data_IF_485114352653
#
_entry.id   IF_485114352653
#
_cell.length_a   1.000
_cell.length_b   1.000
_cell.length_c   1.000
_cell.angle_alpha   90.00
_cell.angle_beta   90.00
_cell.angle_gamma   90.00
#
_symmetry.space_group_name_H-M   'P 1'
#
loop_
_entity.id
_entity.type
_entity.pdbx_description
1 polymer ?
#
# COMPACT_ATOMS: atom_id res chain seq x y z
N UNK A 1 -10.53 10.28 41.07
CA UNK A 1 -10.95 11.62 40.65
C UNK A 1 -9.52 11.81 39.35
N UNK A 2 -10.18 11.74 37.93
CA UNK A 2 -10.65 12.67 37.44
C UNK A 2 -8.86 13.17 36.58
N UNK A 3 -8.72 13.22 35.25
CA UNK A 3 -9.46 13.63 34.15
C UNK A 3 -8.41 14.56 34.32
N UNK A 4 -7.38 15.55 33.12
CA UNK A 4 -7.86 15.27 31.61
C UNK A 4 -6.27 15.96 30.88
N UNK A 5 -5.95 15.54 29.71
CA UNK A 5 -5.49 16.68 28.57
C UNK A 5 -4.20 16.61 28.39
N UNK A 6 -3.36 16.72 27.15
CA UNK A 6 -2.89 17.55 26.53
C UNK A 6 -1.02 17.56 26.79
N UNK A 7 -0.52 16.86 26.18
CA UNK A 7 0.75 16.82 24.84
C UNK A 7 1.36 16.15 24.14
N UNK A 8 0.62 15.12 23.83
CA UNK A 8 1.37 13.76 22.91
C UNK A 8 1.28 14.62 21.73
N UNK A 9 2.63 15.31 21.37
CA UNK A 9 3.29 15.75 19.85
C UNK A 9 4.46 16.37 19.46
N UNK A 10 5.37 16.52 20.67
CA UNK A 10 6.76 16.76 20.87
C UNK A 10 8.00 16.48 20.76
N UNK A 11 8.07 15.09 20.68
CA UNK A 11 9.53 14.36 20.85
C UNK A 11 10.00 13.03 20.30
N UNK A 12 9.63 13.16 18.63
CA UNK A 12 10.03 12.18 17.57
C UNK A 12 11.20 12.34 16.54
N UNK A 13 10.72 13.49 16.21
CA UNK A 13 11.79 14.20 14.99
C UNK A 13 13.16 14.62 15.67
N UNK A 14 14.11 13.27 15.80
CA UNK A 14 15.39 14.06 15.56
C UNK A 14 16.14 14.52 14.14
N UNK A 15 16.70 15.52 14.26
CA UNK A 15 17.14 15.66 12.94
C UNK A 15 18.02 14.71 12.58
N UNK A 16 17.77 14.46 11.60
CA UNK A 16 18.70 13.16 10.70
C UNK A 16 19.37 13.51 9.81
N UNK A 17 20.22 14.77 9.34
CA UNK A 17 20.87 14.65 8.59
C UNK A 17 22.04 13.05 8.09
N UNK A 18 21.74 12.40 7.20
CA UNK A 18 22.51 11.66 6.24
C UNK A 18 23.66 11.78 5.65
N UNK A 19 24.27 12.61 5.70
CA UNK A 19 26.03 12.33 4.67
C UNK A 19 26.01 11.18 4.53
N UNK A 20 25.87 10.40 3.14
CA UNK A 20 26.65 9.49 2.73
C UNK A 20 27.67 9.87 1.90
N UNK A 21 28.74 9.90 2.15
CA UNK A 21 29.74 10.35 1.61
C UNK A 21 30.44 8.87 1.36
N UNK A 22 30.07 8.84 -0.17
CA UNK A 22 30.78 8.00 -0.99
C UNK A 22 30.22 8.08 -2.52
N UNK A 23 31.14 9.06 -3.57
CA UNK A 23 31.20 9.19 -4.86
C UNK A 23 30.02 8.34 -5.62
N UNK A 24 29.11 9.01 -6.37
CA UNK A 24 28.15 8.13 -7.92
C UNK A 24 26.48 7.48 -6.82
N UNK A 25 25.66 7.81 -6.77
CA UNK A 25 25.16 8.35 -7.64
C UNK A 25 23.74 9.57 -7.21
N UNK A 26 23.41 10.23 -7.92
CA UNK A 26 22.33 11.35 -7.34
C UNK A 26 20.88 11.04 -7.20
N UNK A 27 20.35 10.92 -5.78
CA UNK A 27 19.19 10.69 -5.52
C UNK A 27 19.27 12.43 -4.88
N UNK A 28 18.81 13.41 -5.49
CA UNK A 28 18.99 14.71 -4.88
C UNK A 28 17.51 14.64 -4.13
N UNK A 29 17.27 14.49 -3.12
CA UNK A 29 16.06 15.45 -2.05
C UNK A 29 16.27 16.99 -2.14
N UNK A 30 15.83 17.64 -3.00
CA UNK A 30 15.78 18.89 -2.49
C UNK A 30 15.00 19.09 -1.30
N UNK A 31 15.75 19.39 -0.04
CA UNK A 31 15.12 19.90 0.90
C UNK A 31 15.22 21.31 0.84
N UNK A 32 14.37 21.83 0.80
CA UNK A 32 14.73 23.55 0.87
C UNK A 32 14.82 24.25 2.18
N UNK A 33 16.19 24.80 2.30
CA UNK A 33 16.09 25.42 3.44
C UNK A 33 15.27 26.66 2.96
N UNK A 34 14.54 26.62 4.53
CA UNK A 34 13.66 27.97 4.81
C UNK A 34 14.24 29.00 5.91
N UNK A 35 14.91 30.35 5.35
CA UNK A 35 15.20 31.04 5.95
C UNK A 35 13.74 31.88 5.96
N UNK A 36 13.62 32.25 7.55
CA UNK A 36 12.01 33.22 7.49
C UNK A 36 12.72 34.71 7.63
N UNK A 37 11.79 35.44 6.87
CA UNK A 37 11.49 37.14 6.75
C UNK A 37 10.47 37.21 6.54
N UNK A 38 9.26 37.91 7.28
CA UNK A 38 8.31 38.73 6.36
C UNK A 38 7.22 38.28 6.59
N UNK A 39 6.13 39.00 7.47
CA UNK A 39 4.69 38.49 7.68
C UNK A 39 3.42 38.84 6.32
N UNK A 40 2.39 37.48 6.81
CA UNK A 40 1.19 38.21 5.88
C UNK A 40 0.36 36.79 5.65
N UNK A 41 -0.38 36.58 6.32
CA UNK A 41 -1.78 35.97 5.70
C UNK A 41 -2.16 35.04 4.65
N UNK A 42 -1.92 33.54 4.89
CA UNK A 42 -3.17 32.51 4.75
C UNK A 42 -2.85 31.26 5.22
N UNK A 43 -4.32 31.05 5.23
CA UNK A 43 -3.95 29.25 5.94
C UNK A 43 -3.38 28.28 5.44
N UNK A 44 -2.25 27.71 5.85
CA UNK A 44 -1.91 26.92 5.11
C UNK A 44 -2.23 25.38 4.91
N UNK A 45 -2.64 25.00 3.64
CA UNK A 45 -2.87 23.73 3.37
C UNK A 45 -1.89 22.95 2.63
N UNK A 46 -0.73 23.68 2.43
CA UNK A 46 0.82 23.05 1.73
C UNK A 46 1.34 22.15 2.83
N UNK A 47 1.93 22.14 4.16
CA UNK A 47 2.47 21.15 4.92
C UNK A 47 2.56 19.99 5.03
N UNK A 48 2.08 19.43 3.95
CA UNK A 48 2.11 17.45 4.03
C UNK A 48 2.58 17.33 2.56
N UNK A 49 2.73 17.80 2.06
CA UNK A 49 2.87 17.27 0.32
C UNK A 49 4.66 16.80 0.02
N UNK A 50 4.86 15.52 0.29
CA UNK A 50 6.06 15.22 -0.71
C UNK A 50 6.51 15.46 -1.78
N UNK A 51 7.39 15.80 -2.71
CA UNK A 51 7.60 15.66 -3.82
C UNK A 51 8.30 14.54 -4.34
N UNK A 52 7.73 13.54 -5.16
CA UNK A 52 8.96 12.72 -5.28
C UNK A 52 9.92 12.45 -6.80
N UNK A 53 10.94 12.91 -6.70
CA UNK A 53 11.11 12.56 -8.17
C UNK A 53 12.41 11.51 -8.43
N UNK A 54 11.69 10.18 -9.46
CA UNK A 54 13.27 9.01 -9.52
C UNK A 54 13.35 9.28 -11.14
N UNK A 55 14.33 9.79 -11.72
CA UNK A 55 14.48 10.10 -12.79
C UNK A 55 13.80 11.01 -13.65
N UNK A 56 13.02 10.74 -14.79
CA UNK A 56 11.81 12.04 -15.34
C UNK A 56 10.26 11.69 -14.75
N UNK A 57 10.50 10.69 -13.29
CA UNK A 57 8.55 10.59 -12.94
C UNK A 57 8.68 11.61 -11.87
N UNK A 58 8.12 11.88 -11.62
CA UNK A 58 7.21 13.09 -10.15
C UNK A 58 5.98 12.51 -10.03
N UNK A 59 6.42 12.58 -8.61
CA UNK A 59 4.53 12.21 -8.01
C UNK A 59 4.51 13.38 -6.96
N UNK A 60 3.62 13.93 -6.67
CA UNK A 60 3.21 14.40 -4.81
C UNK A 60 2.49 13.85 -4.45
N UNK A 61 2.96 13.18 -3.05
CA UNK A 61 2.08 11.99 -2.41
C UNK A 61 2.15 13.03 -0.75
N UNK A 62 0.68 13.10 -0.26
CA UNK A 62 0.49 13.79 1.08
C UNK A 62 1.49 12.69 2.04
N UNK A 63 1.22 13.04 3.12
CA UNK A 63 1.42 12.30 4.23
C UNK A 63 0.63 11.62 4.90
N UNK A 64 0.97 9.92 5.00
CA UNK A 64 -0.12 9.30 5.55
C UNK A 64 -0.68 9.46 6.76
N UNK A 65 -2.49 9.33 6.72
CA UNK A 65 -2.98 9.01 8.05
C UNK A 65 -2.23 8.62 9.33
N UNK A 66 -1.83 7.90 9.14
CA UNK A 66 -1.55 6.28 9.86
C UNK A 66 0.34 5.93 10.01
N UNK A 67 0.86 7.11 9.67
CA UNK A 67 2.67 6.92 9.64
C UNK A 67 2.84 5.78 10.79
N UNK A 68 2.80 5.16 11.59
CA UNK A 68 3.14 3.69 12.33
C UNK A 68 3.18 2.83 11.26
N UNK A 69 1.97 2.59 10.20
CA UNK A 69 2.21 1.54 9.22
C UNK A 69 2.88 1.86 8.29
N UNK A 70 3.76 2.78 7.98
CA UNK A 70 4.50 3.04 7.24
C UNK A 70 5.93 2.88 7.38
N UNK A 71 6.85 1.81 6.26
CA UNK A 71 7.66 1.32 6.58
C UNK A 71 8.65 2.23 6.70
N UNK A 72 9.59 1.64 7.75
CA UNK A 72 11.01 2.21 7.54
C UNK A 72 12.28 1.40 7.60
N UNK A 73 13.59 2.29 7.27
CA UNK A 73 14.53 1.75 7.08
C UNK A 73 14.99 0.44 5.92
N UNK A 74 14.14 0.56 5.00
CA UNK A 74 14.03 0.04 3.71
C UNK A 74 14.46 0.70 2.95
N UNK A 75 14.93 1.89 2.67
CA UNK A 75 15.47 2.93 1.97
C UNK A 75 17.19 2.48 2.00
N UNK A 76 17.70 2.08 3.09
CA UNK A 76 19.08 1.78 3.20
C UNK A 76 19.23 0.57 2.25
N UNK A 77 18.90 -0.03 1.70
CA UNK A 77 19.27 -1.22 0.51
C UNK A 77 20.37 -0.57 -0.94
N UNK A 78 21.31 -1.69 -0.69
CA UNK A 78 22.28 -1.12 -1.47
C UNK A 78 21.62 -0.22 -2.80
N UNK A 79 21.72 0.53 -3.19
CA UNK A 79 20.76 1.28 -4.45
C UNK A 79 21.36 0.95 -5.57
N UNK A 80 21.25 -0.28 -6.21
CA UNK A 80 21.60 -0.52 -7.38
C UNK A 80 21.01 0.18 -8.41
N UNK A 81 21.20 0.28 -9.69
CA UNK A 81 20.89 1.26 -10.72
C UNK A 81 19.30 0.03 -11.29
N UNK A 82 19.35 -1.24 -11.09
CA UNK A 82 18.97 -2.14 -11.49
C UNK A 82 17.20 -1.91 -9.93
N UNK A 83 17.79 -1.60 -8.94
CA UNK A 83 16.95 -1.40 -8.09
C UNK A 83 16.22 0.09 -8.44
N UNK A 84 16.92 1.67 -8.62
CA UNK A 84 16.13 2.40 -8.89
C UNK A 84 15.20 2.34 -10.19
N UNK A 85 15.42 1.67 -11.19
CA UNK A 85 15.00 0.94 -12.54
C UNK A 85 13.54 0.53 -11.78
N UNK A 86 13.33 -0.15 -10.99
CA UNK A 86 12.29 -1.05 -10.06
C UNK A 86 11.48 0.39 -9.47
N UNK A 87 12.07 0.79 -8.99
CA UNK A 87 10.86 1.89 -8.23
C UNK A 87 10.92 3.03 -9.31
N UNK A 88 11.22 3.49 -9.91
CA UNK A 88 11.44 4.56 -11.00
C UNK A 88 9.96 4.07 -11.92
N UNK A 89 9.69 2.52 -12.31
CA UNK A 89 8.48 1.53 -12.84
C UNK A 89 7.76 2.07 -11.56
N UNK A 90 7.82 1.67 -10.54
CA UNK A 90 6.56 1.22 -9.80
C UNK A 90 5.98 2.91 -8.90
N UNK A 91 6.74 3.88 -9.26
CA UNK A 91 6.32 5.02 -8.95
C UNK A 91 5.26 5.40 -10.51
N UNK A 92 5.55 5.39 -11.72
CA UNK A 92 5.26 4.84 -12.90
C UNK A 92 3.46 4.79 -12.61
N UNK A 93 3.55 3.25 -12.09
CA UNK A 93 2.16 2.50 -12.59
C UNK A 93 1.59 3.08 -10.72
N UNK A 94 1.69 3.66 -10.10
CA UNK A 94 1.06 4.24 -9.14
C UNK A 94 0.21 5.33 -9.50
N UNK A 95 1.22 6.36 -10.30
CA UNK A 95 0.72 7.24 -10.82
C UNK A 95 0.01 7.15 -11.91
N UNK A 96 -0.67 6.04 -12.64
CA UNK A 96 -1.59 5.47 -13.36
C UNK A 96 -2.71 4.44 -12.66
N UNK A 97 -2.49 4.33 -10.95
CA UNK A 97 -3.79 4.03 -10.56
C UNK A 97 -3.27 2.34 -11.28
N UNK A 98 -2.57 2.05 -10.99
CA UNK A 98 -2.36 0.29 -11.75
C UNK A 98 -1.44 -0.70 -10.38
N UNK A 99 -3.03 -1.60 -10.16
CA UNK A 99 -1.94 -3.09 -9.43
C UNK A 99 -0.71 -3.21 -9.63
N UNK A 100 0.05 -3.32 -8.91
CA UNK A 100 1.57 -3.64 -9.53
C UNK A 100 1.74 -5.65 -8.93
N UNK A 101 2.47 -6.29 -9.95
CA UNK A 101 2.71 -7.45 -9.42
C UNK A 101 4.57 -7.63 -9.76
N UNK A 102 5.35 -7.76 -8.29
CA UNK A 102 6.54 -8.26 -8.81
C UNK A 102 7.21 -9.64 -8.83
N UNK A 103 7.35 -9.83 -9.65
CA UNK A 103 7.70 -11.35 -9.91
C UNK A 103 9.19 -11.63 -9.94
N UNK A 104 9.78 -12.71 -9.27
CA UNK A 104 10.96 -12.86 -9.23
C UNK A 104 11.61 -14.21 -8.42
N UNK A 105 12.85 -14.70 -8.51
CA UNK A 105 13.24 -15.45 -7.73
C UNK A 105 12.94 -15.77 -6.11
N UNK A 106 12.54 -16.95 -5.62
CA UNK A 106 12.46 -16.83 -3.63
C UNK A 106 13.46 -15.85 -3.18
N UNK A 107 13.20 -15.13 -2.22
CA UNK A 107 14.33 -14.08 -1.80
C UNK A 107 13.28 -12.84 -1.50
N UNK A 108 14.38 -12.01 -0.42
CA UNK A 108 13.47 -11.00 0.42
C UNK A 108 13.38 -9.78 -1.00
N UNK A 109 14.71 -9.76 -1.64
CA UNK A 109 14.30 -8.70 -2.83
C UNK A 109 13.14 -7.89 -3.12
N UNK A 110 12.21 -8.54 -3.33
CA UNK A 110 11.27 -7.93 -4.31
C UNK A 110 10.01 -7.46 -2.82
N UNK A 111 10.01 -8.17 -1.57
CA UNK A 111 9.44 -7.56 -0.42
C UNK A 111 10.25 -6.18 -0.05
N UNK A 112 11.14 -6.16 -0.07
CA UNK A 112 12.21 -5.16 0.56
C UNK A 112 12.03 -3.71 -0.67
N UNK A 113 11.93 -4.36 -1.87
CA UNK A 113 11.78 -3.04 -2.91
C UNK A 113 10.20 -2.73 -2.83
N UNK A 114 9.23 -3.45 -2.43
CA UNK A 114 7.89 -3.00 -2.30
C UNK A 114 8.05 -1.84 -0.88
N UNK A 115 8.49 -2.57 0.30
CA UNK A 115 8.37 -1.22 1.26
C UNK A 115 9.14 -0.45 1.06
N UNK A 116 10.68 -0.43 0.29
CA UNK A 116 11.22 0.58 0.00
C UNK A 116 10.37 1.56 -0.75
N UNK A 117 9.91 1.44 -1.59
CA UNK A 117 8.88 2.43 -2.23
C UNK A 117 7.75 2.97 -1.51
N UNK A 118 7.24 2.28 -0.50
CA UNK A 118 6.49 2.48 0.55
C UNK A 118 6.71 3.36 1.46
N UNK A 119 8.21 3.33 2.08
CA UNK A 119 8.87 4.53 2.73
C UNK A 119 8.71 5.32 1.86
N UNK A 120 9.45 5.50 0.80
CA UNK A 120 10.07 6.30 -0.58
C UNK A 120 8.69 7.51 -0.48
N UNK A 121 7.27 6.29 -0.39
CA UNK A 121 5.92 7.29 -1.19
C UNK A 121 5.28 8.08 0.58
N UNK A 122 5.54 7.35 1.44
CA UNK A 122 5.25 7.92 2.71
C UNK A 122 3.72 7.19 2.67
N UNK A 123 3.29 5.59 2.36
CA UNK A 123 2.25 5.35 2.46
C UNK A 123 1.99 4.05 3.13
N UNK A 124 1.08 4.20 3.78
CA UNK A 124 1.13 3.22 4.64
C UNK A 124 0.55 1.28 4.40
N UNK A 125 1.15 0.35 4.83
CA UNK A 125 0.62 -0.67 4.53
C UNK A 125 -0.28 -1.67 4.97
N UNK A 126 -1.02 -2.23 4.67
CA UNK A 126 -1.51 -3.67 4.88
C UNK A 126 -0.51 -5.07 4.55
N UNK A 127 -0.42 -5.72 4.76
CA UNK A 127 0.77 -7.42 4.68
C UNK A 127 -0.16 -8.52 5.26
N UNK A 128 -0.30 -9.22 3.31
CA UNK A 128 -1.38 -10.77 4.03
C UNK A 128 -0.12 -11.40 3.45
N UNK A 129 0.59 -12.45 4.57
CA UNK A 129 1.07 -13.87 3.52
C UNK A 129 0.11 -14.22 3.39
N UNK A 130 0.12 -14.93 1.88
CA UNK A 130 -0.93 -16.15 1.14
C UNK A 130 -0.20 -17.78 0.87
N UNK A 131 -1.09 -18.58 1.84
CA UNK A 131 -0.76 -19.62 1.91
C UNK A 131 -1.88 -20.42 1.51
N UNK A 132 -1.72 -22.39 1.28
CA UNK A 132 -2.91 -23.13 1.30
C UNK A 132 -3.84 -22.93 2.26
N UNK A 133 -3.11 -22.44 3.77
CA UNK A 133 -4.46 -22.58 4.61
C UNK A 133 -5.13 -20.98 5.03
N UNK A 134 -4.72 -20.35 3.80
CA UNK A 134 -5.44 -18.86 3.87
C UNK A 134 -7.12 -18.80 4.03
N UNK A 135 -7.49 -18.24 4.68
CA UNK A 135 -9.51 -18.51 4.45
C UNK A 135 -9.88 -17.27 4.07
N UNK A 136 -10.87 -17.37 3.86
CA UNK A 136 -11.21 -15.74 3.70
C UNK A 136 -11.85 -14.85 4.61
N UNK A 137 -11.86 -15.55 5.54
CA UNK A 137 -12.05 -14.69 6.85
C UNK A 137 -10.51 -13.89 7.10
N UNK A 138 -9.71 -14.42 6.92
CA UNK A 138 -8.46 -13.73 7.06
C UNK A 138 -8.02 -12.44 6.07
N UNK A 139 -9.00 -12.20 5.10
CA UNK A 139 -8.64 -11.58 4.27
C UNK A 139 -9.87 -10.48 4.37
N UNK A 140 -10.78 -11.09 4.70
CA UNK A 140 -12.30 -9.80 5.19
C UNK A 140 -12.76 -9.04 6.59
N UNK A 141 -13.09 -10.54 6.96
CA UNK A 141 -13.32 -10.48 8.24
C UNK A 141 -13.66 -11.60 9.04
N UNK A 142 -13.27 -11.26 10.95
CA UNK A 142 -12.79 -12.37 11.34
C UNK A 142 -13.96 -12.42 12.67
N UNK A 143 -14.85 -13.43 13.23
CA UNK A 143 -15.81 -12.91 13.91
C UNK A 143 -15.38 -13.55 14.98
N UNK A 144 -14.92 -12.77 16.25
CA UNK A 144 -14.67 -12.63 17.51
C UNK A 144 -15.27 -12.19 18.49
N UNK A 145 -15.11 -13.30 19.64
CA UNK A 145 -16.10 -12.63 21.21
C UNK A 145 -15.24 -11.55 21.92
N UNK A 146 -16.02 -10.71 22.22
CA UNK A 146 -15.30 -9.98 22.72
C UNK A 146 -16.85 -9.73 23.83
N UNK A 147 -16.23 -10.29 25.07
CA UNK A 147 -16.87 -9.22 26.12
C UNK A 147 -18.32 -10.15 26.19
N UNK A 148 -18.32 -11.23 25.56
CA UNK A 148 -19.18 -12.54 25.47
C UNK A 148 -20.66 -11.85 24.17
N UNK A 149 -20.10 -11.22 23.81
CA UNK A 149 -20.49 -10.72 22.64
C UNK A 149 -20.03 -11.17 20.90
N UNK A 150 -20.02 -11.50 19.91
CA UNK A 150 -19.75 -12.06 18.29
C UNK A 150 -19.45 -10.34 17.87
N UNK A 151 -18.19 -9.97 17.87
CA UNK A 151 -18.06 -8.61 16.75
C UNK A 151 -16.95 -9.41 15.37
N UNK A 152 -17.71 -8.83 14.29
CA UNK A 152 -17.23 -8.64 12.88
C UNK A 152 -15.73 -8.03 12.93
N UNK A 153 -14.69 -8.13 13.45
CA UNK A 153 -13.18 -7.46 12.83
C UNK A 153 -12.67 -7.38 11.68
N UNK A 154 -12.55 -6.78 10.84
CA UNK A 154 -12.02 -6.38 9.46
C UNK A 154 -10.54 -6.71 9.40
N UNK A 155 -10.21 -7.64 8.39
CA UNK A 155 -8.69 -7.81 8.29
C UNK A 155 -8.26 -7.39 7.59
N UNK A 156 -6.81 -7.68 6.88
CA UNK A 156 -6.06 -6.25 6.59
C UNK A 156 -6.20 -5.87 4.97
N UNK A 157 -7.24 -7.25 3.97
CA UNK A 157 -7.60 -6.61 2.65
C UNK A 157 -8.45 -5.59 2.78
N UNK A 158 -9.58 -5.58 3.74
CA UNK A 158 -10.55 -4.90 4.12
C UNK A 158 -10.32 -2.98 5.02
N UNK A 159 -9.33 -3.39 5.60
CA UNK A 159 -8.47 -2.31 6.38
C UNK A 159 -7.98 -1.22 4.85
N UNK A 160 -7.22 -2.41 4.19
CA UNK A 160 -6.86 -1.38 3.50
C UNK A 160 -7.12 -0.48 2.55
N UNK A 161 -8.67 -1.23 2.20
CA UNK A 161 -9.89 -0.62 0.93
C UNK A 161 -10.55 0.07 1.75
N UNK A 162 -10.74 0.29 2.60
CA UNK A 162 -11.44 1.68 3.20
C UNK A 162 -10.31 3.15 4.07
N UNK A 163 -9.33 2.05 4.45
CA UNK A 163 -8.39 3.46 4.71
C UNK A 163 -7.58 4.18 3.85
N UNK A 164 -7.36 3.34 2.34
CA UNK A 164 -6.33 3.93 1.27
C UNK A 164 -4.91 3.48 1.64
N UNK A 165 -4.36 2.05 2.68
CA UNK A 165 -3.57 1.61 2.77
C UNK A 165 -2.87 1.09 1.22
N UNK A 166 -1.57 0.38 1.23
CA UNK A 166 -1.41 -0.49 -0.02
C UNK A 166 -1.61 -1.45 0.80
N UNK A 167 -1.99 -2.55 0.14
CA UNK A 167 -2.02 -4.23 0.24
C UNK A 167 -0.67 -4.57 -0.19
N UNK A 168 -0.07 -5.03 0.38
CA UNK A 168 0.85 -6.35 -0.17
C UNK A 168 0.44 -7.45 -0.34
N UNK A 169 0.25 -8.12 -0.84
CA UNK A 169 -0.20 -10.05 -0.80
C UNK A 169 1.29 -10.44 -1.33
N UNK A 170 1.75 -11.49 -0.85
CA UNK A 170 3.14 -12.10 -0.53
C UNK A 170 2.38 -13.58 -1.09
N UNK A 171 2.83 -14.21 -1.80
CA UNK A 171 3.11 -15.70 -2.13
C UNK A 171 1.96 -15.79 -2.76
N UNK A 172 1.05 -14.90 -4.01
CA UNK A 172 -0.44 -15.02 -4.42
C UNK A 172 -0.23 -16.54 -5.39
N UNK A 173 0.91 -17.13 -5.65
CA UNK A 173 1.00 -18.52 -6.16
C UNK A 173 0.56 -19.47 -5.21
N UNK A 174 0.62 -19.29 -3.84
CA UNK A 174 -0.08 -20.10 -2.88
C UNK A 174 -1.44 -20.02 -1.89
N UNK A 175 -1.81 -19.23 -2.91
CA UNK A 175 -3.60 -18.73 -2.90
C UNK A 175 -4.08 -20.02 -2.95
N UNK A 176 -5.33 -20.22 -1.55
CA UNK A 176 -5.91 -21.16 -2.24
C UNK A 176 -7.21 -20.37 -2.99
N UNK A 177 -7.83 -21.90 -3.35
CA UNK A 177 -9.34 -21.48 -4.96
C UNK A 177 -10.42 -21.05 -3.93
N UNK A 178 -10.74 -20.70 -2.53
CA UNK A 178 -11.47 -19.82 -2.04
C UNK A 178 -11.25 -18.65 -1.77
N UNK A 179 -10.38 -18.21 -2.17
CA UNK A 179 -9.86 -16.75 -1.56
C UNK A 179 -9.84 -15.76 -3.24
N UNK A 180 -9.37 -16.60 -4.04
CA UNK A 180 -9.17 -16.01 -5.54
C UNK A 180 -10.18 -15.36 -6.22
N UNK A 181 -11.67 -15.69 -6.04
CA UNK A 181 -12.54 -14.65 -6.14
C UNK A 181 -12.84 -13.41 -5.56
N UNK A 182 -12.42 -13.41 -4.15
CA UNK A 182 -12.54 -12.31 -3.42
C UNK A 182 -11.49 -11.28 -3.89
N UNK A 183 -10.02 -12.06 -4.47
CA UNK A 183 -9.07 -11.04 -4.68
C UNK A 183 -9.38 -10.59 -5.98
N UNK A 184 -10.34 -11.20 -7.26
CA UNK A 184 -10.24 -11.01 -8.40
C UNK A 184 -11.37 -9.86 -8.23
N UNK A 185 -12.46 -10.18 -7.70
CA UNK A 185 -13.53 -8.84 -7.34
C UNK A 185 -12.36 -7.47 -7.13
N UNK A 186 -12.10 -7.55 -5.72
CA UNK A 186 -11.20 -6.52 -4.76
C UNK A 186 -10.38 -5.63 -6.30
N UNK A 187 -9.79 -6.78 -6.99
CA UNK A 187 -8.51 -5.87 -8.08
C UNK A 187 -9.56 -5.10 -9.06
N UNK A 188 -10.91 -5.83 -9.21
CA UNK A 188 -10.86 -5.29 -10.57
C UNK A 188 -12.42 -4.18 -10.49
N UNK A 189 -13.35 -4.52 -9.19
CA UNK A 189 -14.17 -4.03 -9.25
C UNK A 189 -14.13 -3.13 -8.28
N UNK A 190 -13.35 -2.84 -6.86
CA UNK A 190 -12.98 -2.73 -6.13
C UNK A 190 -14.22 -3.13 -4.63
N UNK A 191 -14.78 -4.37 -4.93
CA UNK A 191 -15.87 -4.90 -4.19
C UNK A 191 -15.99 -5.64 -3.65
N UNK A 192 -16.40 -5.88 -2.00
CA UNK A 192 -16.31 -6.98 -0.83
C UNK A 192 -17.40 -6.73 -0.30
N UNK A 193 -18.36 -7.66 -0.39
CA UNK A 193 -19.52 -8.19 0.65
C UNK A 193 -19.11 -8.45 1.66
N UNK A 194 -19.19 -8.17 3.05
CA UNK A 194 -18.90 -8.36 4.28
C UNK A 194 -19.35 -8.87 4.75
N UNK A 195 -18.99 -9.99 6.17
CA UNK A 195 -20.26 -10.91 6.73
C UNK A 195 -20.96 -9.88 7.77
N UNK A 196 -20.76 -9.11 7.90
CA UNK A 196 -21.29 -7.92 8.75
C UNK A 196 -22.60 -6.62 7.93
N UNK A 197 -23.00 -7.39 6.94
CA UNK A 197 -23.67 -6.64 5.88
C UNK A 197 -23.37 -5.49 5.08
N UNK A 198 -22.36 -5.07 5.48
CA UNK A 198 -21.73 -4.27 4.87
C UNK A 198 -21.18 -4.25 2.92
N UNK A 199 -21.35 -4.09 2.28
CA UNK A 199 -20.65 -3.87 0.91
C UNK A 199 -19.78 -3.06 0.36
N UNK A 200 -18.37 -3.43 0.18
CA UNK A 200 -17.34 -2.48 -0.79
C UNK A 200 -17.63 -2.34 -1.64
N UNK A 201 -17.66 -0.90 -2.06
CA UNK A 201 -17.86 -0.39 -3.83
C UNK A 201 -16.75 0.26 -4.07
N UNK A 202 -16.66 0.52 -5.79
CA UNK A 202 -15.97 1.45 -5.41
C UNK A 202 -15.84 2.81 -5.34
N UNK A 203 -15.02 3.98 -5.84
CA UNK A 203 -15.00 5.20 -4.91
C UNK A 203 -16.26 5.73 -5.81
N UNK A 204 -16.11 5.32 -7.25
CA UNK A 204 -16.69 6.06 -8.64
C UNK A 204 -18.35 6.00 -8.65
N UNK A 205 -18.28 4.49 -8.07
CA UNK A 205 -19.80 4.02 -7.78
C UNK A 205 -20.69 4.50 -6.39
N UNK A 206 -19.50 4.61 -5.66
CA UNK A 206 -20.43 5.14 -4.55
C UNK A 206 -20.96 6.42 -4.55
N UNK A 207 -19.98 7.07 -4.85
CA UNK A 207 -19.88 8.74 -5.53
C UNK A 207 -21.63 9.09 -6.28
N UNK A 208 -21.53 8.21 -7.24
CA UNK A 208 -22.73 8.31 -8.42
C UNK A 208 -24.21 7.77 -7.51
N UNK A 209 -23.64 6.86 -6.62
CA UNK A 209 -24.94 6.28 -6.13
C UNK A 209 -25.45 7.38 -4.93
N UNK A 210 -24.40 8.05 -4.29
CA UNK A 210 -24.75 9.05 -3.49
C UNK A 210 -25.00 10.27 -4.09
N UNK A 211 -24.84 10.70 -5.20
CA UNK A 211 -25.50 11.87 -5.79
C UNK A 211 -26.86 10.99 -6.74
N UNK A 212 -27.42 10.36 -6.74
CA UNK A 212 -28.48 9.66 -7.08
C UNK A 212 -29.90 9.52 -6.18
N UNK A 213 -29.10 8.95 -5.26
CA UNK A 213 -30.23 8.63 -3.98
C UNK A 213 -30.19 8.59 -2.92
N UNK A 214 -28.56 10.16 -2.54
CA UNK A 214 -28.63 10.04 -1.42
C UNK A 214 -27.58 9.03 0.33
N UNK A 215 -27.82 10.03 1.23
CA UNK A 215 -27.13 9.21 2.10
C UNK A 215 -27.40 8.09 2.86
N UNK A 216 -29.31 8.31 2.82
CA UNK A 216 -29.98 7.67 3.88
C UNK A 216 -29.82 6.31 3.01
N UNK A 217 -29.88 6.57 1.86
CA UNK A 217 -30.20 5.24 0.95
C UNK A 217 -28.72 4.41 0.99
N UNK A 218 -27.50 4.87 0.64
CA UNK A 218 -26.38 3.96 1.46
C UNK A 218 -26.46 3.84 2.65
N UNK A 219 -26.91 4.62 3.45
CA UNK A 219 -26.74 3.98 5.08
C UNK A 219 -27.89 2.27 5.18
N UNK A 220 -28.79 2.73 4.32
CA UNK A 220 -29.94 1.48 4.05
C UNK A 220 -29.23 0.15 3.41
N UNK A 221 -28.35 0.36 2.56
CA UNK A 221 -27.86 -0.50 2.09
C UNK A 221 -26.14 -0.99 2.56
N UNK A 222 -26.07 -0.09 3.28
CA UNK A 222 -24.62 -0.53 4.39
C UNK A 222 -23.52 -0.06 3.23
N UNK A 223 -23.33 0.38 2.38
CA UNK A 223 -22.64 0.79 1.03
C UNK A 223 -21.36 1.29 2.06
N UNK A 224 -19.96 1.21 1.77
CA UNK A 224 -18.87 1.52 2.35
C UNK A 224 -17.89 1.95 1.22
N UNK A 225 -17.59 2.78 0.76
CA UNK A 225 -16.86 3.67 -0.12
C UNK A 225 -15.54 3.01 0.29
N UNK A 226 -14.91 2.55 -1.00
CA UNK A 226 -13.42 2.71 -1.27
C UNK A 226 -12.42 3.86 -1.21
N UNK A 227 -11.45 3.93 -0.66
CA UNK A 227 -10.31 5.12 -1.09
C UNK A 227 -9.71 4.69 -2.18
N UNK A 228 -9.47 6.06 -2.72
CA UNK A 228 -8.85 6.69 -4.02
C UNK A 228 -8.00 5.84 -4.21
N UNK A 229 -6.81 5.59 -2.82
CA UNK A 229 -5.79 5.60 -2.35
C UNK A 229 -5.18 4.31 -2.21
N UNK A 230 -6.38 3.25 -2.24
CA UNK A 230 -6.27 2.02 -2.25
C UNK A 230 -5.56 1.20 -3.37
N UNK A 231 -4.19 0.47 -3.30
CA UNK A 231 -3.39 0.18 -3.84
C UNK A 231 -3.28 -0.84 -3.68
N UNK A 232 -2.67 -2.04 -4.54
CA UNK A 232 -2.37 -3.52 -4.48
C UNK A 232 -1.34 -3.47 -5.11
N UNK A 233 0.18 -4.35 -4.13
CA UNK A 233 1.69 -5.07 -4.48
C UNK A 233 1.50 -6.09 -4.24
N UNK A 234 1.15 -7.14 -5.57
CA UNK A 234 1.40 -8.50 -5.34
C UNK A 234 2.80 -8.87 -5.39
N UNK A 235 3.18 -9.76 -4.63
CA UNK A 235 4.75 -10.97 -4.80
C UNK A 235 4.38 -11.84 -5.12
N UNK A 236 5.05 -12.44 -5.96
CA UNK A 236 5.21 -14.36 -6.33
C UNK A 236 5.92 -14.51 -7.27
N UNK A 237 6.09 -15.83 -7.62
CA UNK A 237 7.25 -16.38 -8.12
C UNK A 237 6.74 -16.59 -9.31
N UNK A 238 7.68 -17.26 -10.11
CA UNK A 238 7.52 -17.69 -11.83
C UNK A 238 7.22 -18.70 -11.45
N UNK A 239 5.97 -19.17 -12.02
CA UNK A 239 5.88 -20.61 -12.18
C UNK A 239 5.58 -20.91 -13.31
N UNK A 240 6.03 -22.40 -14.04
CA UNK A 240 6.49 -23.79 -12.81
C UNK A 240 7.60 -23.79 -12.59
N UNK A 241 8.58 -22.66 -12.60
CA UNK A 241 9.69 -22.95 -12.38
C UNK A 241 9.97 -22.83 -11.05
N UNK A 242 9.31 -22.24 -10.25
CA UNK A 242 8.96 -22.64 -8.76
C UNK A 242 7.53 -23.44 -8.33
N UNK A 243 7.27 -23.55 -6.58
CA UNK A 243 6.46 -24.35 -6.54
C UNK A 243 5.28 -23.28 -6.04
N UNK A 244 4.27 -23.39 -6.89
CA UNK A 244 3.10 -22.63 -6.61
C UNK A 244 1.98 -22.79 -7.95
N UNK A 245 0.95 -22.70 -7.50
CA UNK A 245 -0.35 -22.66 -8.58
C UNK A 245 -0.22 -21.49 -9.59
N UNK A 246 -0.17 -21.48 -11.20
CA UNK A 246 0.07 -20.56 -11.88
C UNK A 246 -1.51 -19.84 -11.84
N UNK A 247 -0.98 -18.57 -11.94
CA UNK A 247 -2.27 -17.47 -11.36
C UNK A 247 -2.95 -17.53 -12.94
N UNK A 248 -3.96 -17.73 -12.62
CA UNK A 248 -5.47 -17.83 -13.77
C UNK A 248 -5.48 -16.33 -14.52
N UNK A 249 -5.34 -16.53 -16.16
CA UNK A 249 -5.16 -15.38 -17.00
C UNK A 249 -6.57 -14.22 -16.64
N UNK A 250 -7.35 -14.34 -16.04
CA UNK A 250 -8.04 -13.60 -15.38
C UNK A 250 -7.40 -12.32 -13.95
N UNK A 251 -6.85 -13.14 -13.37
CA UNK A 251 -6.33 -12.26 -12.01
C UNK A 251 -4.83 -11.97 -12.78
N UNK A 252 -4.08 -12.51 -13.47
CA UNK A 252 -3.02 -12.47 -14.01
C UNK A 252 -3.39 -11.17 -14.67
N UNK A 253 -4.05 -10.46 -15.60
CA UNK A 253 -4.20 -9.67 -16.07
C UNK A 253 -4.91 -8.26 -15.54
N UNK A 254 -4.62 -8.40 -14.19
CA UNK A 254 -5.31 -7.22 -13.54
C UNK A 254 -4.04 -6.68 -12.82
N UNK A 255 -3.23 -7.14 -13.20
CA UNK A 255 -1.47 -6.72 -12.62
C UNK A 255 -0.95 -6.05 -13.75
N UNK A 256 -0.32 -4.95 -13.55
CA UNK A 256 1.31 -4.93 -14.70
C UNK A 256 2.28 -5.37 -13.52
N UNK A 257 2.51 -6.59 -14.14
CA UNK A 257 3.76 -7.39 -14.08
C UNK A 257 5.06 -6.68 -14.04
N UNK A 258 6.06 -6.57 -12.93
CA UNK A 258 7.89 -6.49 -13.04
C UNK A 258 8.32 -7.45 -12.84
N UNK A 259 9.31 -8.21 -13.51
CA UNK A 259 10.45 -8.94 -13.62
C UNK A 259 11.58 -8.35 -12.56
N UNK A 260 11.69 -9.29 -11.42
CA UNK A 260 12.86 -8.58 -10.69
C UNK A 260 13.97 -9.72 -10.78
N UNK A 261 15.11 -9.42 -10.72
CA UNK A 261 16.14 -10.31 -11.24
C UNK A 261 17.08 -10.15 -9.75
N UNK A 262 17.60 -11.26 -9.23
CA UNK A 262 17.96 -11.35 -8.43
C UNK A 262 19.57 -11.38 -8.59
N UNK A 263 20.40 -10.43 -8.71
CA UNK A 263 21.59 -10.39 -8.64
C UNK A 263 22.70 -11.77 -8.06
N UNK A 264 23.31 -12.27 -9.56
CA UNK A 264 23.73 -13.39 -9.52
C UNK A 264 24.87 -13.17 -8.61
N UNK A 265 25.19 -13.85 -7.61
CA UNK A 265 26.66 -13.84 -6.73
C UNK A 265 27.51 -14.75 -7.71
N UNK A 266 28.17 -13.54 -8.42
CA UNK A 266 29.65 -14.44 -8.93
C UNK A 266 30.19 -14.61 -7.68
N UNK A 267 30.59 -15.79 -6.93
CA UNK A 267 31.36 -16.24 -6.20
C UNK A 267 32.78 -15.79 -7.14
N UNK A 268 33.35 -14.86 -6.17
CA UNK A 268 34.74 -14.84 -6.78
C UNK A 268 35.96 -15.29 -6.03
#
# INVERSE_FOLDING_TARGET
>A
MSMILANVWKYRVGYRQFFIHNKQTQIQAMSSDRKRTGEGTNLNDDEGILKITIGDVKKLTKASKTPELVPIEYLNMTCNQEAMSHLRWMLQKDILGQDMFLIGKPGPLRRRLALAYLELTNKSVEFVSLSQDTTEADLKQRREIIGGTAKYINQSAVKAAIEGHVLILDGIEKAERNVLPILNNLLENREIHLEDGRFLVAPKTYDKLLQEHGLEHMMKWNLVRVSEDFFVIALGLPVPTYNGIPLDPPLRSRFQARHIMTPSYTVR
#
